data_IF_754847245906
#
_entry.id   IF_754847245906
#
_cell.length_a   1.000
_cell.length_b   1.000
_cell.length_c   1.000
_cell.angle_alpha   90.00
_cell.angle_beta   90.00
_cell.angle_gamma   90.00
#
_symmetry.space_group_name_H-M   'P 1'
#
loop_
_entity.id
_entity.type
_entity.pdbx_description
1 polymer ?
#
# COMPACT_ATOMS: atom_id res chain seq x y z
N UNK A 1 -4.61 6.39 -33.46
CA UNK A 1 -4.35 5.11 -32.64
C UNK A 1 -3.12 5.76 -31.80
N UNK A 2 -3.73 5.25 -30.40
CA UNK A 2 -2.46 5.74 -29.42
C UNK A 2 -3.05 4.66 -28.65
N UNK A 3 -3.30 3.44 -28.44
CA UNK A 3 -3.40 2.58 -27.72
C UNK A 3 -2.81 3.64 -26.22
N UNK A 4 -3.48 3.09 -24.84
CA UNK A 4 -3.54 3.51 -23.45
C UNK A 4 -2.98 2.05 -22.99
N UNK A 5 -1.75 1.78 -22.98
CA UNK A 5 -0.94 0.90 -22.49
C UNK A 5 -1.24 0.61 -21.06
N UNK A 6 -3.06 0.50 -20.69
CA UNK A 6 -3.53 0.16 -19.55
C UNK A 6 -2.65 -0.93 -19.33
N UNK A 7 -1.25 -0.81 -18.08
CA UNK A 7 -1.06 -2.05 -17.41
C UNK A 7 -1.95 -2.86 -16.63
N UNK A 8 -2.23 -3.93 -17.23
CA UNK A 8 -2.96 -5.25 -16.32
C UNK A 8 -2.59 -5.13 -14.79
N UNK A 9 -3.15 -4.67 -14.36
CA UNK A 9 -2.92 -4.37 -12.92
C UNK A 9 -3.74 -5.74 -11.77
N UNK A 10 -4.33 -5.92 -12.66
CA UNK A 10 -5.69 -7.15 -11.69
C UNK A 10 -5.13 -8.37 -11.73
N UNK A 11 -3.99 -8.87 -11.64
CA UNK A 11 -3.69 -10.03 -11.97
C UNK A 11 -1.95 -9.81 -10.75
N UNK A 12 -1.59 -9.04 -10.00
CA UNK A 12 0.02 -8.75 -10.20
C UNK A 12 0.27 -8.61 -8.38
N UNK A 13 0.44 -9.64 -7.37
CA UNK A 13 0.66 -9.82 -6.04
C UNK A 13 1.70 -9.29 -5.83
N UNK A 14 1.69 -7.81 -5.26
CA UNK A 14 2.20 -6.33 -5.42
C UNK A 14 2.50 -6.01 -4.08
N UNK A 15 4.04 -6.43 -3.58
CA UNK A 15 4.34 -5.35 -2.05
C UNK A 15 5.13 -4.64 -2.08
N UNK A 16 4.55 -3.32 -1.80
CA UNK A 16 4.90 -1.78 -1.99
C UNK A 16 5.75 -1.54 -0.82
N UNK A 17 7.12 -0.98 -1.36
CA UNK A 17 8.25 -1.22 0.04
C UNK A 17 8.38 0.53 0.14
N UNK A 18 7.84 1.23 0.86
CA UNK A 18 8.18 2.65 1.26
C UNK A 18 7.60 3.37 2.31
N UNK A 19 8.18 4.33 3.57
CA UNK A 19 7.92 4.44 4.86
C UNK A 19 6.84 5.56 4.68
N UNK A 20 5.77 4.84 5.83
CA UNK A 20 4.83 6.11 6.15
C UNK A 20 4.26 5.83 7.56
N UNK A 21 4.65 6.04 8.15
CA UNK A 21 4.51 6.35 10.10
C UNK A 21 3.97 5.36 10.74
N UNK A 22 3.96 3.75 9.47
CA UNK A 22 2.81 2.77 9.87
C UNK A 22 3.66 1.75 11.15
N UNK A 23 4.66 1.84 11.42
CA UNK A 23 6.07 1.64 12.33
C UNK A 23 6.26 -0.39 10.93
N UNK A 24 6.09 0.33 10.12
CA UNK A 24 6.65 -0.55 8.77
C UNK A 24 6.38 0.18 7.48
N UNK A 25 7.16 -0.76 6.77
CA UNK A 25 7.93 -0.25 5.49
C UNK A 25 7.46 -0.81 4.59
N UNK A 26 5.89 -1.95 4.72
CA UNK A 26 5.71 -2.96 3.55
C UNK A 26 4.14 -2.79 3.64
N UNK A 27 3.85 -3.10 2.25
CA UNK A 27 2.32 -2.42 1.98
C UNK A 27 1.71 -3.20 0.90
N UNK A 28 0.33 -3.87 1.26
CA UNK A 28 -0.43 -4.37 0.17
C UNK A 28 -1.30 -3.66 -0.32
N UNK A 29 -2.25 -3.22 0.50
CA UNK A 29 -3.75 -2.39 0.49
C UNK A 29 -3.26 -1.57 1.93
N UNK A 30 -2.91 -2.04 3.16
CA UNK A 30 -3.12 -1.48 4.03
C UNK A 30 -1.38 -2.01 4.82
N UNK A 31 -0.11 -1.23 5.74
CA UNK A 31 0.51 -1.40 6.28
C UNK A 31 0.53 -2.62 6.59
N UNK A 32 1.52 -3.61 6.47
CA UNK A 32 1.83 -4.77 7.32
C UNK A 32 2.53 -4.96 8.53
N UNK A 33 2.21 -5.33 9.71
CA UNK A 33 3.08 -5.34 10.72
C UNK A 33 4.00 -6.44 10.40
N UNK A 34 5.32 -6.33 10.49
CA UNK A 34 6.37 -7.43 10.43
C UNK A 34 6.19 -8.73 11.22
N UNK A 35 5.57 -8.92 12.43
CA UNK A 35 5.61 -10.11 13.09
C UNK A 35 4.22 -11.32 11.96
N UNK A 36 3.51 -10.74 10.84
CA UNK A 36 2.42 -11.28 10.02
C UNK A 36 3.43 -11.87 8.94
N UNK A 37 4.92 -10.99 8.59
CA UNK A 37 5.41 -11.25 7.36
C UNK A 37 6.20 -12.50 7.11
N UNK A 38 6.41 -13.34 8.37
CA UNK A 38 7.21 -14.12 8.49
C UNK A 38 8.72 -14.19 7.65
N UNK A 39 9.00 -12.37 7.25
CA UNK A 39 10.84 -12.29 6.97
C UNK A 39 11.63 -12.24 8.24
N UNK A 40 12.89 -12.79 7.59
CA UNK A 40 13.63 -12.80 8.69
C UNK A 40 14.24 -11.68 9.77
N UNK A 41 14.71 -11.90 10.76
CA UNK A 41 14.63 -10.89 12.02
C UNK A 41 16.07 -9.97 11.29
N UNK A 42 16.64 -10.34 10.81
CA UNK A 42 17.47 -9.66 9.81
C UNK A 42 17.33 -8.72 8.56
N UNK A 43 16.62 -9.09 7.54
CA UNK A 43 15.79 -8.21 6.59
C UNK A 43 14.79 -7.26 7.65
N UNK A 44 13.89 -7.39 8.81
CA UNK A 44 12.90 -6.79 9.52
C UNK A 44 14.13 -5.63 10.29
N UNK A 45 15.04 -6.13 10.62
CA UNK A 45 15.95 -5.04 11.23
C UNK A 45 16.48 -4.03 10.58
N UNK A 46 17.12 -4.81 9.34
CA UNK A 46 17.25 -3.45 8.07
C UNK A 46 16.56 -2.93 7.24
N UNK A 47 15.56 -3.10 7.60
CA UNK A 47 13.93 -2.68 7.00
C UNK A 47 13.52 -1.26 8.23
N UNK A 48 13.92 -1.64 9.24
CA UNK A 48 13.43 -0.40 10.37
C UNK A 48 13.99 -0.03 10.58
N UNK A 49 15.64 -0.06 10.40
CA UNK A 49 17.12 1.00 10.21
C UNK A 49 17.05 1.85 9.08
N UNK A 50 16.53 1.14 8.40
CA UNK A 50 16.30 1.80 6.66
C UNK A 50 15.32 3.01 6.84
N UNK A 51 13.87 2.51 7.40
CA UNK A 51 12.63 3.37 7.88
C UNK A 51 13.38 4.59 9.14
N UNK A 52 14.47 4.50 10.02
CA UNK A 52 14.85 5.56 10.77
C UNK A 52 15.41 6.80 10.29
N UNK A 53 16.84 5.71 9.18
CA UNK A 53 17.60 6.51 8.69
C UNK A 53 16.65 7.85 7.62
N UNK A 54 15.25 7.17 6.83
CA UNK A 54 14.73 8.43 6.31
C UNK A 54 14.60 9.41 7.40
N UNK A 55 13.83 8.91 8.49
CA UNK A 55 13.16 10.11 9.24
C UNK A 55 14.46 11.01 10.03
N UNK A 56 15.30 10.72 10.06
CA UNK A 56 16.43 11.21 10.80
C UNK A 56 17.56 12.07 9.69
N UNK A 57 17.41 11.73 8.28
CA UNK A 57 17.64 12.25 7.02
C UNK A 57 16.38 13.50 6.40
N UNK A 58 15.41 13.76 7.63
CA UNK A 58 14.67 15.21 6.79
C UNK A 58 15.09 15.92 7.66
N UNK A 59 14.55 17.30 7.16
CA UNK A 59 14.39 18.70 7.80
C UNK A 59 12.84 18.83 8.06
N UNK A 60 12.38 19.77 9.59
CA UNK A 60 11.07 19.61 9.82
C UNK A 60 10.50 20.08 9.48
N UNK A 61 10.67 20.77 7.32
CA UNK A 61 9.65 20.74 6.21
C UNK A 61 10.02 19.20 5.44
N UNK A 62 9.84 18.51 6.04
CA UNK A 62 10.30 17.36 5.35
C UNK A 62 11.41 17.34 4.09
N UNK A 63 12.17 17.47 4.06
CA UNK A 63 13.33 17.82 2.83
C UNK A 63 14.35 17.24 3.54
N UNK A 64 15.06 16.36 2.42
CA UNK A 64 16.26 16.08 2.37
C UNK A 64 17.40 16.73 2.84
N UNK A 65 17.81 16.51 4.19
CA UNK A 65 19.23 17.51 4.57
C UNK A 65 20.44 17.26 3.50
N UNK A 66 20.50 16.44 2.65
CA UNK A 66 21.47 16.47 1.46
C UNK A 66 20.88 15.51 0.45
N UNK A 67 21.79 15.50 -0.50
CA UNK A 67 21.33 14.73 -2.09
C UNK A 67 21.90 13.37 -1.68
N UNK A 68 22.81 13.61 -0.86
CA UNK A 68 24.06 12.14 -0.45
C UNK A 68 22.59 11.52 0.40
N UNK A 69 22.17 11.77 1.43
CA UNK A 69 21.43 10.87 1.96
C UNK A 69 20.09 10.56 1.37
N UNK A 70 19.39 11.25 0.40
CA UNK A 70 18.45 10.99 -0.40
C UNK A 70 19.22 9.82 -1.46
N UNK A 71 19.98 9.60 -1.87
CA UNK A 71 20.95 8.74 -2.66
C UNK A 71 21.02 7.52 -1.59
N UNK A 72 21.58 7.47 -0.58
CA UNK A 72 21.84 6.67 0.60
C UNK A 72 20.30 5.99 0.55
N UNK A 73 19.21 7.00 0.93
CA UNK A 73 18.23 5.92 1.09
C UNK A 73 17.72 5.27 0.01
N UNK A 74 17.79 5.76 -1.18
CA UNK A 74 17.32 5.30 -2.75
C UNK A 74 18.11 3.98 -3.13
N UNK A 75 19.24 3.69 -2.45
CA UNK A 75 20.69 2.72 -2.59
C UNK A 75 20.06 1.01 -1.94
N UNK A 76 19.74 1.91 -0.31
CA UNK A 76 19.65 0.97 0.29
C UNK A 76 18.01 0.00 0.21
N UNK A 77 17.34 1.08 -0.24
CA UNK A 77 15.88 0.92 -0.55
C UNK A 77 15.85 -0.03 -2.13
N UNK A 78 16.66 0.28 -2.83
CA UNK A 78 16.38 -0.88 -3.78
C UNK A 78 17.23 -2.28 -3.09
N UNK A 79 17.99 -2.39 -2.11
CA UNK A 79 18.75 -3.56 -1.87
C UNK A 79 17.71 -4.01 -1.06
N UNK A 80 16.97 -3.29 0.13
CA UNK A 80 15.81 -4.29 0.47
C UNK A 80 14.90 -4.99 -0.52
N UNK A 81 14.53 -4.09 -1.20
CA UNK A 81 13.29 -4.49 -2.60
C UNK A 81 14.04 -5.70 -3.09
N UNK A 82 15.25 -6.51 -3.60
CA UNK A 82 16.00 -6.95 -4.03
C UNK A 82 16.20 -8.12 -2.65
N UNK A 83 16.35 -7.75 -1.14
CA UNK A 83 16.30 -9.07 -0.26
C UNK A 83 14.69 -9.62 -0.08
N UNK A 84 13.91 -8.40 0.00
CA UNK A 84 12.46 -9.11 0.14
C UNK A 84 12.30 -9.96 -0.64
N UNK A 85 12.45 -9.55 -2.34
CA UNK A 85 11.86 -10.24 -3.35
C UNK A 85 12.38 -11.97 -3.26
N UNK A 86 14.02 -12.36 -2.67
CA UNK A 86 14.14 -12.99 -2.25
C UNK A 86 14.06 -14.08 -1.71
N UNK A 87 13.68 -13.33 -0.55
CA UNK A 87 12.73 -14.24 0.61
C UNK A 87 11.56 -15.05 0.22
N UNK A 88 10.43 -13.68 -0.70
CA UNK A 88 9.41 -14.15 -0.72
C UNK A 88 8.78 -15.13 -2.32
N UNK A 89 9.85 -14.90 -2.78
CA UNK A 89 10.26 -15.89 -3.82
C UNK A 89 9.29 -15.30 -5.26
N UNK A 90 9.39 -15.91 -6.47
CA UNK A 90 8.49 -15.10 -7.76
C UNK A 90 7.64 -15.15 -7.78
N UNK A 91 6.29 -15.08 -6.69
CA UNK A 91 5.17 -15.20 -6.65
C UNK A 91 4.58 -13.90 -6.87
N UNK A 92 4.98 -12.88 -5.94
CA UNK A 92 4.96 -11.75 -5.73
C UNK A 92 5.87 -10.72 -6.42
N UNK A 93 5.87 -9.35 -6.52
CA UNK A 93 6.28 -8.42 -7.13
C UNK A 93 6.49 -7.38 -5.97
N UNK A 94 7.69 -7.19 -5.93
CA UNK A 94 8.14 -5.93 -5.11
C UNK A 94 8.54 -4.35 -5.66
N UNK A 95 7.70 -3.17 -5.12
CA UNK A 95 7.51 -2.28 -5.93
C UNK A 95 8.35 -1.06 -4.79
N UNK A 96 9.50 -0.73 -5.50
CA UNK A 96 9.69 0.77 -4.38
C UNK A 96 9.73 1.63 -5.18
N UNK A 97 9.51 2.55 -4.44
CA UNK A 97 9.27 4.18 -4.98
C UNK A 97 10.24 5.18 -4.41
N UNK A 98 11.29 5.48 -4.63
CA UNK A 98 12.04 6.51 -3.56
C UNK A 98 11.31 7.58 -4.04
N UNK A 99 11.48 8.47 -2.94
CA UNK A 99 11.61 10.21 -2.94
C UNK A 99 12.94 10.73 -2.98
N UNK A 100 13.67 10.78 -3.91
CA UNK A 100 14.62 11.08 -4.41
C UNK A 100 13.91 11.72 -5.83
N UNK A 101 14.32 13.04 -6.12
CA UNK A 101 13.38 13.76 -6.97
C UNK A 101 14.29 12.73 -8.01
N UNK A 102 13.82 12.48 -9.54
CA UNK A 102 13.76 12.24 -10.44
C UNK A 102 14.38 10.47 -10.80
N UNK A 103 13.86 9.89 -9.49
CA UNK A 103 14.16 8.34 -9.44
C UNK A 103 13.08 7.40 -9.73
N UNK A 104 13.44 6.70 -10.74
CA UNK A 104 12.42 5.93 -11.69
C UNK A 104 12.27 4.61 -9.99
N UNK A 105 10.62 4.84 -10.22
CA UNK A 105 10.16 3.13 -9.30
C UNK A 105 11.07 2.15 -9.74
N UNK A 106 11.89 1.56 -8.82
CA UNK A 106 11.98 -0.23 -8.75
C UNK A 106 11.40 -1.21 -8.97
N UNK A 107 11.28 -2.23 -9.52
CA UNK A 107 10.50 -3.25 -9.29
C UNK A 107 11.24 -4.32 -9.57
N UNK A 108 10.78 -5.52 -8.47
CA UNK A 108 11.70 -6.95 -8.15
C UNK A 108 11.26 -7.90 -8.40
N UNK A 109 11.08 -9.07 -8.80
CA UNK A 109 10.83 -10.45 -8.61
C UNK A 109 11.94 -11.25 -8.82
N UNK A 110 11.78 -12.30 -7.62
CA UNK A 110 13.22 -13.14 -7.61
C UNK A 110 12.22 -14.02 -9.00
N UNK A 111 14.13 -14.72 -9.68
CA UNK A 111 13.69 -16.00 -10.45
C UNK A 111 14.09 -17.22 -10.09
N UNK A 112 14.01 -17.10 -8.59
CA UNK A 112 14.73 -18.40 -7.79
C UNK A 112 13.05 -18.64 -7.20
N UNK A 113 12.51 -19.81 -6.32
CA UNK A 113 12.50 -20.09 -5.26
C UNK A 113 12.27 -19.50 -3.79
N UNK A 114 11.49 -19.10 -3.37
CA UNK A 114 11.55 -18.44 -2.13
C UNK A 114 12.55 -19.13 -1.10
N UNK A 115 13.74 -18.16 -0.58
CA UNK A 115 14.68 -18.48 0.13
C UNK A 115 14.05 -19.01 1.24
N UNK A 116 12.88 -18.24 1.54
CA UNK A 116 12.20 -18.57 3.18
C UNK A 116 10.88 -18.55 2.89
N UNK A 117 10.66 -19.91 2.85
CA UNK A 117 9.09 -20.52 2.63
C UNK A 117 8.32 -20.51 4.04
N UNK A 118 7.93 -19.57 4.67
CA UNK A 118 7.24 -18.89 5.67
C UNK A 118 6.83 -17.35 5.19
N UNK A 119 7.86 -16.80 5.09
CA UNK A 119 7.53 -15.25 4.35
C UNK A 119 6.63 -15.14 2.94
N UNK A 120 6.65 -16.84 1.69
CA UNK A 120 6.01 -17.11 1.04
C UNK A 120 4.69 -16.63 1.20
N UNK A 121 4.39 -18.18 2.38
CA UNK A 121 3.07 -18.48 2.67
C UNK A 121 2.71 -17.67 3.64
N UNK A 122 3.55 -16.70 4.69
CA UNK A 122 2.66 -15.55 4.96
C UNK A 122 2.02 -14.26 3.84
N UNK A 123 3.29 -14.25 3.11
CA UNK A 123 2.37 -13.20 2.29
C UNK A 123 1.26 -14.05 1.11
N UNK A 124 1.42 -15.09 0.61
CA UNK A 124 0.31 -15.55 0.40
C UNK A 124 -1.36 -15.83 0.55
N UNK A 125 -0.91 -15.81 2.29
CA UNK A 125 -1.98 -15.75 2.81
C UNK A 125 -3.09 -14.33 2.89
N UNK A 126 -1.75 -13.55 2.93
CA UNK A 126 -2.56 -11.94 3.14
C UNK A 126 -3.27 -11.13 1.77
N UNK A 127 -2.22 -11.88 0.64
CA UNK A 127 -3.18 -11.68 -0.38
C UNK A 127 -4.63 -12.59 -0.70
N UNK A 128 -4.50 -14.00 -0.06
CA UNK A 128 -5.64 -14.64 -0.39
C UNK A 128 -6.58 -13.96 0.23
N UNK A 129 -6.50 -13.36 1.69
CA UNK A 129 -7.59 -12.96 2.29
C UNK A 129 -8.06 -11.20 1.49
N UNK A 130 -7.14 -10.39 1.36
CA UNK A 130 -7.78 -9.00 0.62
C UNK A 130 -8.06 -9.85 -0.91
N UNK A 131 -8.03 -11.05 -1.63
CA UNK A 131 -8.56 -11.19 -2.85
C UNK A 131 -10.15 -11.69 -2.05
N UNK A 132 -9.98 -12.42 -1.08
CA UNK A 132 -11.68 -12.77 -0.52
C UNK A 132 -12.52 -11.86 -0.36
N UNK A 133 -12.04 -10.59 0.20
CA UNK A 133 -12.35 -9.34 0.62
C UNK A 133 -13.19 -8.31 -0.07
N UNK A 134 -12.65 -8.69 -1.67
CA UNK A 134 -12.33 -7.83 -2.81
C UNK A 134 -13.27 -8.38 -3.32
N UNK A 135 -13.65 -10.30 -3.56
CA UNK A 135 -14.61 -10.63 -3.63
C UNK A 135 -15.90 -10.41 -3.39
N UNK A 136 -15.83 -10.76 -2.06
CA UNK A 136 -17.37 -10.69 -0.93
C UNK A 136 -17.93 -8.76 -1.54
N UNK A 137 -16.70 -7.89 -1.58
CA UNK A 137 -17.55 -6.42 -1.92
C UNK A 137 -17.71 -6.75 -3.04
N UNK A 138 -17.38 -6.79 -4.06
CA UNK A 138 -17.57 -7.10 -5.56
C UNK A 138 -19.14 -7.74 -5.75
N UNK A 139 -19.25 -8.81 -5.14
CA UNK A 139 -20.56 -9.50 -4.79
C UNK A 139 -21.60 -8.81 -4.28
N UNK A 140 -21.25 -8.35 -3.05
CA UNK A 140 -22.56 -7.07 -2.13
C UNK A 140 -22.80 -5.95 -3.50
N UNK A 141 -21.93 -5.67 -4.17
CA UNK A 141 -21.93 -4.19 -5.31
C UNK A 141 -23.06 -4.89 -6.19
N UNK A 142 -22.74 -5.90 -6.84
CA UNK A 142 -23.10 -6.61 -7.80
C UNK A 142 -24.62 -6.70 -7.36
N UNK A 143 -25.12 -7.57 -6.42
CA UNK A 143 -26.48 -7.96 -5.95
C UNK A 143 -27.06 -7.14 -4.97
N UNK A 144 -26.66 -5.77 -4.89
CA UNK A 144 -27.08 -4.70 -4.71
C UNK A 144 -27.29 -3.69 -5.27
N UNK A 145 -27.65 -3.65 -6.49
CA UNK A 145 -27.68 -2.50 -7.65
C UNK A 145 -28.64 -1.89 -7.34
N UNK A 146 -28.17 -0.64 -6.41
CA UNK A 146 -28.78 0.69 -5.82
C UNK A 146 -28.54 0.74 -4.50
N UNK A 147 -27.44 0.15 -3.97
CA UNK A 147 -26.84 0.34 -2.23
C UNK A 147 -26.64 1.30 -2.49
N UNK A 148 -26.83 2.56 -1.22
CA UNK A 148 -26.27 3.59 -0.87
C UNK A 148 -25.28 3.53 0.33
N UNK A 149 -24.02 4.51 -0.14
CA UNK A 149 -22.67 4.74 0.37
C UNK A 149 -22.91 5.55 1.63
N UNK A 150 -23.05 5.36 2.97
CA UNK A 150 -23.05 6.85 3.95
C UNK A 150 -21.75 6.77 4.72
N UNK A 151 -21.44 7.96 4.87
CA UNK A 151 -20.30 8.26 5.97
C UNK A 151 -21.01 7.88 7.56
N UNK A 152 -20.14 7.17 7.95
CA UNK A 152 -20.65 7.29 9.71
C UNK A 152 -19.46 7.84 10.59
N UNK A 153 -19.67 8.76 11.47
CA UNK A 153 -18.67 9.51 12.28
C UNK A 153 -19.40 8.90 14.02
N UNK A 154 -18.23 8.13 14.28
CA UNK A 154 -18.93 6.90 15.68
C UNK A 154 -18.74 7.46 16.68
N UNK A 155 -17.95 8.58 16.69
CA UNK A 155 -17.70 9.69 18.05
C UNK A 155 -19.15 10.25 18.38
N UNK A 156 -19.63 10.78 17.26
CA UNK A 156 -21.02 11.83 17.18
C UNK A 156 -22.30 10.96 17.06
N UNK A 157 -22.13 9.64 16.26
CA UNK A 157 -22.84 9.05 16.04
C UNK A 157 -23.66 9.60 14.95
N UNK A 158 -23.19 10.77 14.16
CA UNK A 158 -23.69 11.21 12.66
C UNK A 158 -23.44 10.75 11.63
N UNK A 159 -24.71 10.33 10.63
CA UNK A 159 -25.12 9.41 9.18
C UNK A 159 -24.61 10.60 8.22
N UNK A 160 -23.63 10.87 7.66
CA UNK A 160 -23.75 11.69 6.59
C UNK A 160 -24.55 10.66 5.41
N UNK A 161 -25.16 11.23 4.47
CA UNK A 161 -25.82 10.84 3.29
C UNK A 161 -25.76 11.42 2.04
N UNK A 162 -24.25 10.98 1.08
CA UNK A 162 -24.25 11.73 0.22
C UNK A 162 -25.23 12.21 -1.03
N UNK A 163 -26.45 11.24 -0.88
CA UNK A 163 -27.19 11.73 -1.76
C UNK A 163 -29.03 12.16 -1.13
N UNK A 164 -28.65 13.16 0.00
CA UNK A 164 -29.87 13.47 0.45
C UNK A 164 -31.03 13.95 -0.37
N UNK A 165 -32.07 13.26 -0.56
CA UNK A 165 -33.62 13.71 -1.40
C UNK A 165 -33.57 15.00 -0.60
N UNK A 166 -32.65 16.07 -1.33
CA UNK A 166 -33.70 17.56 -0.82
C UNK A 166 -34.81 17.69 -1.58
N UNK A 167 -35.58 17.25 -1.11
CA UNK A 167 -36.96 17.87 -1.67
C UNK A 167 -36.65 19.54 -1.17
N UNK A 168 -36.48 20.32 -2.25
CA UNK A 168 -36.95 21.55 -1.63
C UNK A 168 -38.32 22.25 -1.31
N UNK A 169 -38.48 22.23 0.10
CA UNK A 169 -39.43 22.97 0.67
C UNK A 169 -39.29 24.19 -0.47
N UNK A 170 -40.28 24.72 -1.12
CA UNK A 170 -40.55 25.69 -1.65
C UNK A 170 -41.29 26.38 -0.99
N UNK A 171 -41.22 28.07 -0.53
CA UNK A 171 -41.76 28.70 0.32
C UNK A 171 -43.30 28.83 -0.07
N UNK A 172 -43.53 28.85 0.91
CA UNK A 172 -45.21 28.93 0.86
C UNK A 172 -45.51 30.81 0.79
N UNK A 173 -45.90 31.12 -0.47
CA UNK A 173 -46.27 32.15 -0.30
C UNK A 173 -47.99 32.37 0.05
N UNK A 174 -47.97 32.77 0.98
CA UNK A 174 -48.85 33.72 1.71
C UNK A 174 -49.91 35.08 0.98
N UNK A 175 -51.05 34.86 0.55
CA UNK A 175 -51.68 36.15 0.32
C UNK A 175 -53.27 35.53 0.33
#
# INVERSE_FOLDING_TARGET
MTENRTTDDGGQRTIRLFPDYADTVLWIREPIDYEDTGLSDELVAGMRAWEQFYYDSLDADFNWVSAEAARTFTEEGTRLAQSVSSEVGPRFLIEFASYEAGTETVRRRSAHPAENAEAERAFAKLFDEIEVEDSEIADYIRNNPGGKWTAYAPLSGTVFDPNPNWQTEAPSEDD
#
